data_IF_079981598198
#
_entry.id   IF_079981598198
#
_cell.length_a   1.000
_cell.length_b   1.000
_cell.length_c   1.000
_cell.angle_alpha   90.00
_cell.angle_beta   90.00
_cell.angle_gamma   90.00
#
_symmetry.space_group_name_H-M   'P 1'
#
loop_
_entity.id
_entity.type
_entity.pdbx_description
1 polymer ?
#
# COMPACT_ATOMS: atom_id res chain seq x y z
N UNK A 1 8.93 -10.34 16.78
CA UNK A 1 9.12 -11.07 16.47
C UNK A 1 8.02 -12.17 15.94
N UNK A 2 6.95 -12.34 16.45
CA UNK A 2 5.69 -13.18 15.59
C UNK A 2 5.13 -12.31 14.73
N UNK A 3 4.78 -10.90 14.99
CA UNK A 3 4.65 -10.29 13.74
C UNK A 3 5.23 -10.14 12.55
N UNK A 4 6.70 -10.23 12.60
CA UNK A 4 7.26 -9.97 11.61
C UNK A 4 7.17 -10.76 10.92
N UNK A 5 6.92 -12.92 11.39
CA UNK A 5 6.73 -13.58 10.37
C UNK A 5 5.48 -13.75 9.89
N UNK A 6 4.24 -12.91 10.34
CA UNK A 6 3.10 -12.70 10.06
C UNK A 6 2.67 -11.90 9.19
N UNK A 7 3.98 -10.51 8.89
CA UNK A 7 4.02 -10.04 7.56
C UNK A 7 5.05 -10.22 6.79
N UNK A 8 5.64 -11.32 7.17
CA UNK A 8 6.70 -11.52 5.97
C UNK A 8 5.37 -12.75 4.96
N UNK A 9 4.64 -13.47 5.92
CA UNK A 9 3.79 -14.06 5.59
C UNK A 9 2.57 -13.86 4.68
N UNK A 10 2.06 -12.44 5.18
CA UNK A 10 1.16 -11.69 4.13
C UNK A 10 1.73 -11.43 2.92
N UNK A 11 2.93 -10.58 2.60
CA UNK A 11 3.33 -10.69 1.33
C UNK A 11 3.91 -11.70 0.59
N UNK A 12 4.35 -12.69 1.64
CA UNK A 12 4.01 -14.13 0.33
C UNK A 12 2.83 -14.52 -0.15
N UNK A 13 1.54 -14.30 0.80
CA UNK A 13 0.38 -14.70 0.19
C UNK A 13 0.03 -13.35 -0.67
N UNK A 14 0.52 -12.20 -0.42
CA UNK A 14 0.12 -11.17 -1.80
C UNK A 14 0.63 -12.25 -2.87
N UNK A 15 1.88 -12.46 -2.69
CA UNK A 15 2.70 -12.77 -4.01
C UNK A 15 1.53 -14.32 -4.80
N UNK A 16 1.47 -15.10 -3.59
CA UNK A 16 1.05 -15.99 -4.54
C UNK A 16 -0.48 -15.75 -4.86
N UNK A 17 -1.36 -14.80 -4.58
CA UNK A 17 -2.58 -14.26 -5.19
C UNK A 17 -2.46 -13.74 -6.27
N UNK A 18 -1.14 -12.63 -6.84
CA UNK A 18 -0.90 -12.26 -7.94
C UNK A 18 -0.78 -13.44 -8.70
N UNK A 19 0.37 -14.68 -8.28
CA UNK A 19 0.31 -15.38 -9.34
C UNK A 19 -1.07 -16.32 -9.55
N UNK A 20 -2.01 -16.56 -8.58
CA UNK A 20 -2.94 -16.91 -8.73
C UNK A 20 -4.08 -16.06 -10.31
N UNK A 21 -4.08 -15.06 -9.69
CA UNK A 21 -4.73 -13.96 -10.49
C UNK A 21 -4.73 -14.03 -12.03
N UNK A 22 -3.13 -14.17 -12.46
CA UNK A 22 -2.58 -14.40 -13.72
C UNK A 22 -2.86 -15.78 -14.35
N UNK A 23 -2.05 -16.78 -13.84
CA UNK A 23 -1.89 -18.01 -14.42
C UNK A 23 -2.67 -19.16 -13.57
N UNK A 24 -3.14 -19.73 -12.42
CA UNK A 24 -4.07 -20.21 -11.59
C UNK A 24 -5.69 -20.43 -12.05
N UNK A 25 -5.93 -19.13 -11.89
CA UNK A 25 -7.59 -18.57 -11.54
C UNK A 25 -8.06 -19.94 -10.86
N UNK A 26 -7.61 -19.79 -9.39
CA UNK A 26 -8.14 -21.01 -8.55
C UNK A 26 -9.18 -19.84 -7.67
N UNK A 27 -10.66 -20.19 -7.81
CA UNK A 27 -11.11 -19.20 -6.81
C UNK A 27 -10.99 -19.79 -5.01
N UNK A 28 -10.49 -20.23 -4.61
CA UNK A 28 -10.06 -20.82 -3.28
C UNK A 28 -8.66 -19.83 -2.95
N UNK A 29 -7.72 -20.11 -4.28
CA UNK A 29 -6.54 -19.16 -3.67
C UNK A 29 -7.07 -17.75 -4.20
N UNK A 30 -7.82 -16.87 -4.33
CA UNK A 30 -8.45 -15.61 -4.29
C UNK A 30 -8.77 -14.95 -2.82
N UNK A 31 -9.13 -16.36 -1.79
CA UNK A 31 -9.20 -15.79 -0.76
C UNK A 31 -7.59 -15.43 0.11
N UNK A 32 -5.97 -15.63 -0.62
CA UNK A 32 -5.20 -15.27 -0.39
C UNK A 32 -4.90 -13.70 -0.08
N UNK A 33 -5.45 -13.12 -0.68
CA UNK A 33 -5.52 -11.38 -0.84
C UNK A 33 -6.30 -11.19 0.40
N UNK A 34 -7.48 -11.91 1.14
CA UNK A 34 -7.45 -11.35 2.36
C UNK A 34 -7.33 -11.74 3.43
N UNK A 35 -6.75 -12.83 3.48
CA UNK A 35 -5.88 -13.62 4.77
C UNK A 35 -4.61 -12.79 4.97
N UNK A 36 -3.56 -12.34 3.36
CA UNK A 36 -2.66 -11.42 3.80
C UNK A 36 -3.13 -9.92 4.17
N UNK A 37 -4.53 -9.38 3.98
CA UNK A 37 -4.65 -8.15 4.52
C UNK A 37 -5.12 -8.48 5.82
N UNK A 38 -5.45 -9.41 6.33
CA UNK A 38 -5.75 -9.52 7.68
C UNK A 38 -4.43 -10.02 8.41
N UNK A 39 -3.60 -10.39 8.04
CA UNK A 39 -2.34 -11.39 8.74
C UNK A 39 -1.39 -9.38 8.77
N UNK A 40 -1.27 -8.78 7.56
CA UNK A 40 -0.45 -7.20 8.12
C UNK A 40 -1.60 -6.58 9.10
N UNK A 41 -2.83 -6.65 8.52
CA UNK A 41 -3.47 -5.20 9.63
C UNK A 41 -3.14 -5.94 11.14
N UNK A 42 -3.16 -7.62 11.43
CA UNK A 42 -3.12 -7.77 12.41
C UNK A 42 -1.19 -7.56 13.43
N UNK A 43 -0.61 -7.83 12.21
CA UNK A 43 0.66 -7.86 12.37
C UNK A 43 1.32 -6.08 12.71
N UNK A 44 0.78 -5.35 11.88
CA UNK A 44 0.92 -4.09 12.20
C UNK A 44 0.25 -3.46 14.09
N UNK A 45 -1.06 -4.02 13.66
CA UNK A 45 -1.74 -3.50 15.45
C UNK A 45 -0.11 -4.52 16.47
N UNK A 46 0.07 -5.50 16.21
CA UNK A 46 0.91 -6.41 17.25
C UNK A 46 2.14 -5.36 17.23
N UNK A 47 2.76 -5.03 16.49
CA UNK A 47 4.02 -4.08 16.17
C UNK A 47 3.48 -2.79 17.14
N UNK A 48 2.38 -2.12 17.39
CA UNK A 48 2.33 -0.89 17.59
C UNK A 48 2.11 -1.37 19.13
N UNK A 49 0.94 -1.93 19.46
CA UNK A 49 1.02 -3.14 20.92
C UNK A 49 2.22 -3.32 21.71
N UNK A 50 3.56 -3.89 20.91
CA UNK A 50 5.09 -4.24 21.80
C UNK A 50 5.52 -2.85 21.81
N UNK A 51 5.76 -1.78 20.67
CA UNK A 51 5.92 -0.30 20.72
C UNK A 51 6.11 0.28 21.87
N UNK A 52 4.15 0.29 22.36
CA UNK A 52 3.69 1.35 23.72
C UNK A 52 4.14 0.70 24.63
N UNK A 53 3.93 -0.95 24.48
CA UNK A 53 4.62 -1.84 25.97
C UNK A 53 6.31 -1.22 25.99
N UNK A 54 7.05 -0.86 25.15
CA UNK A 54 8.65 -1.34 25.26
C UNK A 54 8.68 0.52 26.46
N UNK A 55 9.78 -0.49 27.16
CA UNK A 55 10.29 0.28 28.28
C UNK A 55 11.55 1.26 27.77
N UNK A 56 12.02 1.15 27.11
CA UNK A 56 13.40 2.08 26.34
C UNK A 56 13.26 2.12 24.78
N UNK A 57 13.32 3.69 25.09
CA UNK A 57 13.44 4.81 23.55
C UNK A 57 14.71 4.33 23.10
N UNK A 58 14.82 3.88 21.33
CA UNK A 58 16.45 4.08 21.33
C UNK A 58 17.08 5.90 21.21
N UNK A 59 15.93 6.83 20.35
CA UNK A 59 16.13 8.14 20.44
C UNK A 59 15.40 8.87 21.36
N UNK A 60 15.70 9.91 22.01
CA UNK A 60 14.75 10.79 22.82
C UNK A 60 14.79 11.68 21.67
N UNK A 61 13.24 12.23 21.10
CA UNK A 61 12.75 13.08 20.04
C UNK A 61 12.01 13.67 20.78
N UNK A 62 12.21 14.96 20.53
CA UNK A 62 10.97 16.22 20.97
C UNK A 62 9.50 15.89 21.04
N UNK A 63 8.80 15.80 22.12
CA UNK A 63 7.50 15.97 22.14
C UNK A 63 6.31 16.25 21.30
N UNK A 64 7.22 17.83 20.86
CA UNK A 64 6.50 18.37 19.35
C UNK A 64 6.36 17.64 17.62
N UNK A 65 7.62 17.23 18.11
CA UNK A 65 7.87 16.25 16.87
C UNK A 65 6.92 14.98 16.86
N UNK A 66 7.16 13.88 17.88
CA UNK A 66 6.73 13.07 18.25
C UNK A 66 4.83 13.55 17.39
N UNK A 67 3.92 14.15 18.97
CA UNK A 67 3.00 14.75 17.84
C UNK A 67 2.58 14.95 16.44
N UNK A 68 4.06 15.89 15.92
CA UNK A 68 3.58 16.24 14.45
C UNK A 68 3.22 15.06 13.82
N UNK A 69 4.65 13.92 13.75
CA UNK A 69 4.62 12.32 13.57
C UNK A 69 3.03 11.93 13.62
N UNK A 70 2.51 11.54 14.95
CA UNK A 70 1.15 10.86 15.17
C UNK A 70 0.03 11.41 14.10
N UNK A 71 0.17 13.08 14.20
CA UNK A 71 -1.01 13.79 13.28
C UNK A 71 -0.75 13.27 11.80
N UNK A 72 0.64 13.51 11.03
CA UNK A 72 0.73 13.23 10.29
C UNK A 72 0.57 11.24 10.05
N UNK A 73 0.90 10.67 10.48
CA UNK A 73 0.79 8.88 10.65
C UNK A 73 -0.68 9.00 10.26
N UNK A 74 -1.46 9.56 11.68
CA UNK A 74 -3.31 9.27 11.67
C UNK A 74 -3.78 9.64 10.02
N UNK A 75 -3.02 10.81 9.67
CA UNK A 75 -3.36 11.69 8.19
C UNK A 75 -3.28 10.12 7.15
N UNK A 76 -2.03 9.85 7.24
CA UNK A 76 -1.59 8.74 6.19
C UNK A 76 -2.40 7.25 6.27
N UNK A 77 -2.67 6.96 7.45
CA UNK A 77 -3.91 5.71 7.56
C UNK A 77 -5.25 6.35 7.00
N UNK A 78 -5.64 7.57 6.99
CA UNK A 78 -6.88 7.91 7.01
C UNK A 78 -6.80 8.33 4.71
N UNK A 79 -5.84 8.15 4.25
CA UNK A 79 -5.43 8.10 3.21
C UNK A 79 -5.58 6.68 2.20
N UNK A 80 -4.77 6.35 3.39
CA UNK A 80 -4.33 4.76 3.00
C UNK A 80 -5.61 3.80 2.75
N UNK A 81 -6.63 3.76 3.95
CA UNK A 81 -7.93 3.34 3.56
C UNK A 81 -8.99 4.07 2.51
N UNK A 82 -9.06 5.40 2.69
CA UNK A 82 -9.35 5.89 1.05
C UNK A 82 -8.91 5.53 -0.20
N UNK A 83 -7.49 5.53 0.15
CA UNK A 83 -6.91 4.72 -1.87
C UNK A 83 -7.60 3.34 -1.73
N UNK A 84 -7.65 2.42 -0.52
CA UNK A 84 -7.88 0.97 -0.88
C UNK A 84 -9.39 0.54 -1.05
N UNK A 85 -10.09 1.90 -0.40
CA UNK A 85 -11.56 1.32 -0.31
C UNK A 85 -12.55 2.24 -1.30
N UNK A 86 -12.01 3.31 -1.51
CA UNK A 86 -13.17 4.67 -1.87
C UNK A 86 -12.94 5.10 -3.06
N UNK A 87 -10.82 5.01 -3.10
CA UNK A 87 -10.13 5.81 -4.69
C UNK A 87 -10.56 5.37 -6.02
N UNK A 88 -11.26 3.82 -6.22
CA UNK A 88 -11.04 2.94 -6.84
C UNK A 88 -13.09 3.04 -7.28
N UNK A 89 -13.07 3.93 -8.43
CA UNK A 89 -14.60 4.00 -8.80
C UNK A 89 -14.62 1.90 -9.28
N UNK A 90 -15.80 1.53 -8.44
CA UNK A 90 -16.02 0.24 -9.03
C UNK A 90 -16.67 0.05 -9.71
N UNK A 91 -17.57 0.88 -10.38
CA UNK A 91 -18.80 1.20 -11.71
C UNK A 91 -17.78 0.69 -12.65
N UNK A 92 -15.96 1.71 -13.38
CA UNK A 92 -15.46 1.99 -14.48
C UNK A 92 -14.19 0.94 -14.12
N UNK A 93 -13.56 0.51 -13.25
CA UNK A 93 -12.16 -0.31 -13.29
C UNK A 93 -12.93 -1.85 -13.47
N UNK A 94 -14.55 -2.44 -13.51
CA UNK A 94 -14.79 -3.75 -13.27
C UNK A 94 -15.60 -4.40 -14.78
N UNK A 95 -15.73 -3.00 -15.44
CA UNK A 95 -16.51 -3.03 -16.68
C UNK A 95 -15.02 -3.50 -17.99
N UNK A 96 -14.96 -4.66 -18.80
CA UNK A 96 -14.69 -4.88 -19.97
C UNK A 96 -15.26 -3.89 -20.86
N UNK A 97 -14.54 -2.92 -21.30
CA UNK A 97 -15.45 -2.00 -22.37
C UNK A 97 -15.44 -2.06 -23.85
N UNK A 98 -13.97 -2.76 -23.87
CA UNK A 98 -13.06 -3.41 -24.90
C UNK A 98 -13.60 -4.79 -25.66
N UNK A 99 -13.96 -5.50 -24.68
CA UNK A 99 -14.47 -6.66 -25.09
C UNK A 99 -12.86 -7.81 -25.25
N UNK A 100 -12.03 -7.07 -24.27
CA UNK A 100 -10.84 -7.97 -24.61
C UNK A 100 -10.40 -8.97 -23.73
N UNK A 101 -11.52 -8.83 -22.56
CA UNK A 101 -11.40 -9.27 -21.49
C UNK A 101 -10.50 -9.36 -19.85
N UNK A 102 -9.81 -7.99 -20.53
CA UNK A 102 -8.84 -6.78 -19.67
C UNK A 102 -9.85 -5.87 -19.17
N UNK A 103 -9.41 -5.21 -18.05
CA UNK A 103 -10.01 -4.38 -17.13
C UNK A 103 -8.99 -3.29 -17.64
N UNK A 104 -9.89 -1.50 -17.33
CA UNK A 104 -8.85 -0.66 -17.71
C UNK A 104 -8.24 0.03 -16.45
N UNK A 105 -7.06 0.89 -16.12
CA UNK A 105 -6.63 1.32 -15.26
C UNK A 105 -7.52 2.53 -14.60
N UNK A 106 -7.33 2.80 -13.01
CA UNK A 106 -8.12 4.11 -12.67
C UNK A 106 -6.77 5.02 -13.18
N UNK A 107 -7.32 6.29 -13.64
CA UNK A 107 -6.37 7.08 -13.89
C UNK A 107 -6.62 8.97 -13.04
N UNK A 108 -7.75 8.37 -12.41
CA UNK A 108 -8.36 9.96 -11.35
C UNK A 108 -7.96 9.70 -9.65
N UNK A 109 -7.90 11.24 -9.15
CA UNK A 109 -7.67 11.17 -7.77
C UNK A 109 -6.47 10.46 -7.44
N UNK A 110 -6.55 9.54 -6.74
CA UNK A 110 -5.01 9.04 -5.67
C UNK A 110 -4.04 8.08 -6.82
N UNK A 111 -5.11 7.41 -8.15
CA UNK A 111 -4.44 7.32 -8.87
C UNK A 111 -4.06 8.32 -10.20
N UNK A 112 -3.86 9.55 -10.15
CA UNK A 112 -3.15 10.33 -10.90
C UNK A 112 -2.53 10.91 -10.33
N UNK A 113 -2.39 10.96 -8.71
CA UNK A 113 -0.50 11.22 -7.98
C UNK A 113 0.46 10.24 -8.08
N UNK A 114 0.20 8.59 -8.16
CA UNK A 114 1.12 7.58 -8.63
C UNK A 114 0.68 6.53 -8.65
N UNK A 115 0.91 5.52 -9.17
CA UNK A 115 0.61 4.26 -9.89
C UNK A 115 0.26 3.50 -8.33
N UNK A 116 0.94 3.98 -7.49
CA UNK A 116 1.24 2.72 -5.81
C UNK A 116 0.74 3.78 -4.95
N UNK A 117 -0.27 4.64 -4.78
CA UNK A 117 -0.66 5.69 -3.58
C UNK A 117 -0.78 5.02 -2.55
N UNK A 118 -1.74 3.84 -2.32
CA UNK A 118 -1.35 3.07 -0.99
C UNK A 118 -0.15 2.64 -0.07
N UNK A 119 1.11 2.49 -1.12
CA UNK A 119 2.34 2.13 -0.79
C UNK A 119 2.96 3.28 -0.55
N UNK A 120 2.47 4.20 -0.88
CA UNK A 120 2.90 5.28 -0.45
C UNK A 120 2.35 5.69 0.36
N UNK A 121 1.08 5.91 1.33
CA UNK A 121 0.72 6.23 2.22
C UNK A 121 1.64 4.99 3.49
N UNK A 122 1.31 3.65 3.02
CA UNK A 122 1.94 3.04 4.20
C UNK A 122 3.17 3.34 4.66
N UNK A 123 4.20 3.47 3.75
CA UNK A 123 5.56 3.91 4.13
C UNK A 123 5.82 5.16 5.01
N UNK A 124 4.86 6.28 4.52
CA UNK A 124 5.02 7.40 5.53
C UNK A 124 3.74 7.04 6.93
N UNK A 125 3.34 6.38 7.03
CA UNK A 125 2.71 5.71 8.41
C UNK A 125 3.98 4.56 9.11
N UNK A 126 4.29 3.98 8.75
CA UNK A 126 5.61 3.34 9.14
C UNK A 126 6.79 4.28 9.57
N UNK A 127 7.08 5.30 8.90
CA UNK A 127 8.09 6.34 9.10
C UNK A 127 7.79 6.96 10.05
N UNK A 128 6.19 7.60 10.61
CA UNK A 128 5.74 8.16 11.25
C UNK A 128 5.60 7.11 12.84
N UNK A 129 5.00 6.12 12.57
CA UNK A 129 5.35 5.40 13.57
C UNK A 129 7.23 5.07 14.25
N UNK A 130 7.90 4.84 13.69
CA UNK A 130 9.15 4.90 13.78
C UNK A 130 9.53 6.24 14.59
N UNK A 131 9.17 7.10 14.20
CA UNK A 131 9.46 8.42 14.96
C UNK A 131 8.95 9.05 16.54
N UNK A 132 7.44 8.23 16.47
CA UNK A 132 6.79 8.33 17.69
C UNK A 132 7.46 7.27 18.76
N UNK A 133 7.16 6.21 18.19
CA UNK A 133 8.07 4.93 19.35
C UNK A 133 9.42 4.42 19.66
N UNK A 134 9.78 5.19 18.74
CA UNK A 134 11.87 4.75 18.37
C UNK A 134 12.13 3.53 18.98
N UNK A 135 11.55 2.57 18.71
CA UNK A 135 11.94 0.90 19.28
C UNK A 135 13.09 0.41 18.18
N UNK A 136 13.59 -0.78 18.85
CA UNK A 136 14.55 -1.25 17.82
C UNK A 136 13.65 -1.86 16.63
N UNK A 137 12.34 -2.62 17.29
CA UNK A 137 11.60 -3.64 16.74
C UNK A 137 10.65 -2.88 16.23
N UNK A 138 10.39 -1.83 16.28
CA UNK A 138 9.25 -1.26 15.05
C UNK A 138 10.11 -1.07 13.99
N UNK A 139 11.30 -0.42 14.19
CA UNK A 139 12.42 -0.08 13.04
C UNK A 139 12.31 -0.97 12.16
N UNK A 140 12.97 -2.15 12.55
CA UNK A 140 12.95 -3.30 11.97
C UNK A 140 11.57 -3.78 11.22
N UNK A 141 10.72 -3.97 11.82
CA UNK A 141 9.55 -4.45 11.50
C UNK A 141 9.03 -3.22 10.44
N UNK A 142 9.05 -2.13 10.41
CA UNK A 142 8.84 -1.24 9.43
C UNK A 142 9.54 -1.13 8.27
N UNK A 143 10.84 -1.32 8.55
CA UNK A 143 11.56 -1.39 7.31
C UNK A 143 11.74 -2.64 6.85
N UNK A 144 11.15 -3.56 7.36
CA UNK A 144 11.10 -5.03 6.42
C UNK A 144 9.75 -5.62 5.69
N UNK A 145 8.54 -4.55 6.36
CA UNK A 145 7.29 -4.79 5.72
C UNK A 145 7.62 -3.75 4.38
N UNK A 146 7.61 -2.19 4.54
CA UNK A 146 8.19 -1.85 3.41
C UNK A 146 8.87 -2.78 2.62
N UNK A 147 10.45 -2.87 2.36
CA UNK A 147 11.10 -3.55 1.61
C UNK A 147 10.12 -4.50 0.80
N UNK A 148 9.82 -5.41 1.55
CA UNK A 148 8.86 -6.38 1.12
C UNK A 148 7.38 -5.83 -0.09
N UNK A 149 7.17 -4.43 0.83
CA UNK A 149 5.84 -3.76 -0.29
C UNK A 149 5.90 -3.46 -1.18
N UNK A 150 8.02 -2.76 -1.27
CA UNK A 150 8.20 -2.32 -2.75
C UNK A 150 8.14 -3.62 -3.64
N UNK A 151 9.02 -4.18 -3.08
CA UNK A 151 9.32 -5.97 -3.89
C UNK A 151 7.66 -5.75 -4.21
N UNK A 152 7.24 -6.23 -3.78
CA UNK A 152 5.92 -6.56 -4.28
C UNK A 152 4.97 -5.51 -5.60
N UNK A 153 5.10 -4.61 -5.12
CA UNK A 153 4.13 -3.14 -6.13
C UNK A 153 5.49 -3.24 -7.37
N UNK A 154 6.89 -3.83 -7.48
CA UNK A 154 7.39 -4.23 -8.90
C UNK A 154 7.10 -5.23 -9.43
N UNK A 155 6.77 -6.38 -8.32
CA UNK A 155 6.25 -7.26 -9.19
C UNK A 155 4.83 -7.03 -10.22
N UNK A 156 4.23 -6.48 -9.14
CA UNK A 156 3.38 -6.03 -9.90
C UNK A 156 2.78 -5.09 -11.26
N UNK A 157 3.69 -4.00 -10.91
CA UNK A 157 4.01 -3.14 -11.95
C UNK A 157 4.53 -3.98 -13.09
N UNK A 158 5.33 -4.44 -13.28
CA UNK A 158 6.37 -5.39 -14.32
C UNK A 158 5.87 -6.78 -14.50
N UNK A 159 4.67 -7.33 -14.19
CA UNK A 159 4.00 -8.12 -14.84
C UNK A 159 2.33 -8.39 -14.32
N UNK A 160 2.01 -8.34 -13.02
CA UNK A 160 0.53 -8.35 -12.82
C UNK A 160 -0.31 -7.67 -13.51
N UNK A 161 -0.17 -6.51 -14.11
CA UNK A 161 -0.77 -5.42 -14.20
C UNK A 161 -0.82 -5.53 -15.34
N UNK A 162 0.23 -5.40 -16.68
CA UNK A 162 0.37 -5.60 -17.64
C UNK A 162 -0.86 -6.53 -18.16
N UNK A 163 -1.07 -7.71 -17.49
CA UNK A 163 -1.56 -9.24 -17.99
C UNK A 163 -3.01 -8.82 -17.28
N UNK A 164 -3.65 -7.87 -16.36
CA UNK A 164 -4.58 -7.70 -15.71
C UNK A 164 -5.49 -6.08 -16.47
N UNK A 165 -4.92 -5.23 -16.90
CA UNK A 165 -5.13 -4.46 -17.49
C UNK A 165 -4.85 -4.45 -19.37
N UNK A 166 -5.84 -3.92 -19.76
CA UNK A 166 -5.48 -3.37 -20.95
C UNK A 166 -4.52 -2.07 -21.57
N UNK A 167 -4.59 -1.47 -20.83
CA UNK A 167 -3.91 0.04 -20.94
C UNK A 167 -3.03 0.76 -20.03
N UNK A 168 -2.41 -0.65 -19.53
CA UNK A 168 -1.91 -0.11 -18.14
C UNK A 168 -0.21 0.58 -18.66
N UNK A 169 0.51 0.18 -20.26
CA UNK A 169 1.81 0.03 -20.70
C UNK A 169 1.72 2.21 -20.83
N UNK A 170 0.54 2.70 -21.33
CA UNK A 170 0.26 4.04 -21.64
C UNK A 170 0.37 5.06 -20.25
N UNK A 171 -1.11 3.96 -18.95
CA UNK A 171 -0.59 5.07 -17.67
C UNK A 171 0.45 4.90 -17.51
N UNK A 172 1.30 3.84 -17.02
CA UNK A 172 2.74 3.86 -17.31
C UNK A 172 3.87 4.62 -17.35
N UNK A 173 3.39 5.15 -18.94
CA UNK A 173 4.33 6.17 -19.30
C UNK A 173 4.12 7.57 -18.58
N UNK A 174 2.61 8.16 -18.55
CA UNK A 174 2.11 9.09 -17.72
C UNK A 174 2.50 9.32 -16.32
N UNK A 175 2.07 8.11 -15.85
CA UNK A 175 2.00 8.51 -13.90
C UNK A 175 2.95 8.17 -13.25
N UNK A 176 3.80 8.84 -12.26
CA UNK A 176 4.87 8.08 -12.02
C UNK A 176 4.46 6.97 -11.21
N UNK A 177 5.81 5.55 -10.80
CA UNK A 177 5.81 4.92 -10.00
C UNK A 177 5.07 5.06 -8.30
N UNK A 178 5.93 5.82 -8.07
CA UNK A 178 5.73 6.10 -6.46
C UNK A 178 5.56 7.28 -5.97
N UNK A 179 6.80 8.34 -6.07
CA UNK A 179 6.99 9.68 -6.10
C UNK A 179 6.01 10.51 -6.81
N UNK A 180 5.44 11.02 -6.06
CA UNK A 180 4.11 11.88 -6.94
C UNK A 180 5.53 13.23 -7.51
N UNK A 181 5.02 13.79 -8.78
CA UNK A 181 5.97 15.37 -8.99
C UNK A 181 4.59 16.31 -9.18
N UNK A 182 4.76 17.74 -8.46
CA UNK A 182 3.84 18.39 -7.98
C UNK A 182 2.92 18.75 -9.67
N UNK A 183 3.10 18.63 -10.62
CA UNK A 183 1.94 18.36 -11.58
C UNK A 183 0.80 16.80 -11.25
N UNK A 184 1.46 16.32 -10.53
CA UNK A 184 0.68 14.97 -10.80
C UNK A 184 -0.57 15.00 -8.73
N UNK A 185 0.15 16.32 -8.22
CA UNK A 185 -0.39 16.51 -7.36
C UNK A 185 -1.81 17.66 -7.33
N UNK A 186 -1.77 18.22 -8.58
CA UNK A 186 -2.48 19.37 -9.63
C UNK A 186 -3.77 18.46 -10.03
N UNK A 187 -3.28 17.42 -10.80
CA UNK A 187 -3.60 16.44 -11.65
C UNK A 187 -4.88 15.68 -10.53
N UNK A 188 -4.44 14.61 -9.01
CA UNK A 188 -5.08 14.80 -8.45
C UNK A 188 -6.59 15.44 -7.38
N UNK A 189 -6.29 16.18 -7.55
CA UNK A 189 -7.38 17.23 -6.87
C UNK A 189 -8.01 17.55 -7.83
N UNK A 190 -7.74 18.10 -9.18
CA UNK A 190 -8.83 18.42 -10.42
C UNK A 190 -9.77 17.21 -10.60
N UNK A 191 -8.97 15.71 -10.50
CA UNK A 191 -9.48 14.44 -10.80
C UNK A 191 -10.55 14.27 -9.85
N UNK A 192 -10.42 14.28 -8.33
CA UNK A 192 -11.41 14.04 -7.14
C UNK A 192 -12.70 14.61 -7.14
N UNK A 193 -13.03 15.63 -8.07
CA UNK A 193 -14.28 15.68 -8.30
C UNK A 193 -15.55 15.48 -9.26
N UNK A 194 -15.17 14.49 -9.63
CA UNK A 194 -16.03 13.16 -10.24
C UNK A 194 -17.10 12.31 -9.97
#
# INVERSE_FOLDING_TARGET
MIYEIMGIAAFAAFGLYDVNSVIWKNRIADRLFFAGSAAITVSCVLAVYDAVSAEKSLLDIPQVIKTAALIAGAISVVLLVYTLFFAIPFRDTYVDREGTGKRTVCRTGMYALCRHPGVLWFIITGICMCIVFTTSDMMIFTGTVCVLNILYIVLQDKWTFIHTFSDYEDYRRETPFLIPRISDVVKCFGTMKG
#
